data_IF_073631167383
#
_entry.id   IF_073631167383
#
_cell.length_a   1.000
_cell.length_b   1.000
_cell.length_c   1.000
_cell.angle_alpha   90.00
_cell.angle_beta   90.00
_cell.angle_gamma   90.00
#
_symmetry.space_group_name_H-M   'P 1'
#
loop_
_entity.id
_entity.type
_entity.pdbx_description
1 polymer ?
#
# COMPACT_ATOMS: atom_id res chain seq x y z
N UNK A 1 33.02 0.27 4.23
CA UNK A 1 31.53 -0.80 3.42
C UNK A 1 31.68 -0.02 1.77
N UNK A 2 31.53 -1.50 1.00
CA UNK A 2 31.37 -0.46 -0.42
C UNK A 2 30.17 -0.17 -0.80
N UNK A 3 29.80 0.49 -1.62
CA UNK A 3 28.44 1.08 -1.86
C UNK A 3 27.65 0.10 -2.22
N UNK A 4 27.86 -1.04 -3.03
CA UNK A 4 27.08 -1.83 -3.83
C UNK A 4 26.26 -2.75 -2.59
N UNK A 5 27.66 -2.88 -1.90
CA UNK A 5 27.13 -3.96 -0.55
C UNK A 5 25.93 -3.04 0.35
N UNK A 6 26.06 -1.62 0.65
CA UNK A 6 24.82 -0.99 0.91
C UNK A 6 23.88 -1.12 0.09
N UNK A 7 23.70 -0.63 -0.82
CA UNK A 7 22.49 -0.75 -1.44
C UNK A 7 21.93 -1.87 -1.43
N UNK A 8 22.57 -3.03 -1.20
CA UNK A 8 21.79 -4.82 -1.09
C UNK A 8 21.79 -4.76 0.22
N UNK A 9 21.73 -4.42 1.45
CA UNK A 9 21.67 -4.33 2.80
C UNK A 9 19.87 -3.48 2.34
N UNK A 10 20.10 -2.04 2.54
CA UNK A 10 18.64 -1.27 2.08
C UNK A 10 17.82 -2.47 1.38
N UNK A 11 18.09 -2.78 0.30
CA UNK A 11 17.14 -3.29 -0.26
C UNK A 11 16.27 -4.74 0.16
N UNK A 12 17.34 -5.47 0.98
CA UNK A 12 17.19 -6.37 1.84
C UNK A 12 15.87 -6.31 2.48
N UNK A 13 16.71 -4.91 3.35
CA UNK A 13 15.96 -4.50 4.94
C UNK A 13 14.54 -4.06 3.87
N UNK A 14 14.30 -3.58 3.02
CA UNK A 14 13.07 -3.11 2.46
C UNK A 14 12.30 -4.28 2.34
N UNK A 15 12.62 -5.06 1.43
CA UNK A 15 11.86 -6.28 0.84
C UNK A 15 11.50 -7.18 2.56
N UNK A 16 12.31 -7.22 3.51
CA UNK A 16 11.63 -7.66 4.75
C UNK A 16 10.91 -7.19 5.14
N UNK A 17 11.20 -5.47 5.09
CA UNK A 17 9.69 -4.75 6.26
C UNK A 17 8.40 -4.97 5.12
N UNK A 18 8.52 -5.12 3.75
CA UNK A 18 7.66 -5.14 2.87
C UNK A 18 6.58 -6.53 3.35
N UNK A 19 7.53 -7.35 3.19
CA UNK A 19 6.94 -8.63 3.90
C UNK A 19 6.16 -8.75 4.84
N UNK A 20 7.09 -8.21 6.00
CA UNK A 20 6.07 -8.39 7.71
C UNK A 20 4.71 -7.22 7.41
N UNK A 21 5.03 -6.18 6.70
CA UNK A 21 3.86 -5.52 6.71
C UNK A 21 2.97 -6.44 6.01
N UNK A 22 3.02 -6.55 5.06
CA UNK A 22 1.96 -7.89 4.04
C UNK A 22 1.02 -8.71 5.16
N UNK A 23 2.06 -9.49 6.06
CA UNK A 23 1.61 -10.34 6.74
C UNK A 23 0.72 -9.60 7.84
N UNK A 24 0.68 -8.59 8.43
CA UNK A 24 0.42 -7.82 9.32
C UNK A 24 -0.96 -7.42 8.81
N UNK A 25 -1.05 -6.95 7.63
CA UNK A 25 -2.35 -6.72 6.70
C UNK A 25 -3.04 -7.85 7.14
N UNK A 26 -2.57 -8.74 6.24
CA UNK A 26 -3.25 -10.10 6.14
C UNK A 26 -3.30 -10.93 7.49
N UNK A 27 -3.28 -10.04 8.33
CA UNK A 27 -3.58 -10.91 9.67
C UNK A 27 -5.02 -9.67 10.44
N UNK A 28 -4.99 -8.81 9.50
CA UNK A 28 -6.27 -7.75 10.21
C UNK A 28 -5.43 -6.88 10.90
N UNK A 29 -4.47 -6.51 11.51
CA UNK A 29 -3.48 -6.04 12.67
C UNK A 29 -2.87 -4.58 11.91
N UNK A 30 -2.97 -4.62 11.06
CA UNK A 30 -2.83 -3.24 10.64
C UNK A 30 -3.67 -2.66 9.17
N UNK A 31 -4.24 -1.41 9.82
CA UNK A 31 -5.17 -1.23 8.24
C UNK A 31 -4.40 -0.35 7.24
N UNK A 32 -4.95 -0.58 6.02
CA UNK A 32 -4.31 -0.38 5.05
C UNK A 32 -4.71 1.24 4.50
N UNK A 33 -5.61 1.60 5.28
CA UNK A 33 -6.11 3.13 4.79
C UNK A 33 -5.09 3.82 6.03
N UNK A 34 -4.71 3.51 7.06
CA UNK A 34 -3.74 3.80 7.89
C UNK A 34 -1.91 4.17 7.16
N UNK A 35 -1.60 3.08 6.86
CA UNK A 35 -0.67 2.89 6.10
C UNK A 35 -0.50 3.89 4.89
N UNK A 36 -1.14 4.18 4.07
CA UNK A 36 -1.51 5.07 3.19
C UNK A 36 -1.36 6.41 3.38
N UNK A 37 -2.10 6.53 4.65
CA UNK A 37 -1.84 8.11 5.64
C UNK A 37 -0.27 8.43 5.89
N UNK A 38 0.35 7.11 6.98
CA UNK A 38 1.51 7.23 7.13
C UNK A 38 2.48 7.35 6.37
N UNK A 39 2.59 6.35 5.00
CA UNK A 39 3.41 6.91 3.98
C UNK A 39 4.70 5.81 4.58
N UNK A 40 4.56 4.67 5.59
CA UNK A 40 6.09 4.43 5.86
C UNK A 40 7.02 4.14 4.76
N UNK A 41 8.33 4.44 5.40
CA UNK A 41 9.89 4.05 4.07
C UNK A 41 9.53 3.15 3.44
N UNK A 42 9.43 2.34 4.14
CA UNK A 42 8.65 0.93 3.13
C UNK A 42 7.68 0.29 2.37
N UNK A 43 6.96 1.29 2.63
CA UNK A 43 5.69 1.23 0.97
C UNK A 43 5.77 2.33 0.02
N UNK A 44 6.92 3.06 0.35
CA UNK A 44 7.30 4.02 -0.71
C UNK A 44 7.07 3.95 -1.95
N UNK A 45 7.59 2.61 -2.34
CA UNK A 45 7.92 2.04 -3.53
C UNK A 45 6.71 1.16 -4.29
N UNK A 46 5.75 0.41 -3.22
CA UNK A 46 4.78 -0.41 -3.45
C UNK A 46 3.79 0.08 -4.14
N UNK A 47 3.33 -0.73 -5.20
CA UNK A 47 2.23 -0.38 -6.29
C UNK A 47 0.92 -0.46 -5.00
N UNK A 48 -0.05 0.86 -5.55
CA UNK A 48 -1.24 0.42 -4.83
C UNK A 48 -2.20 -0.47 -5.05
N UNK A 49 -1.66 -1.79 -6.23
CA UNK A 49 -2.36 -2.76 -6.56
C UNK A 49 -1.88 -4.03 -5.42
N UNK A 50 -0.34 -3.89 -5.23
CA UNK A 50 0.00 -4.58 -4.25
C UNK A 50 -0.47 -4.21 -3.10
N UNK A 51 -0.57 -2.80 -2.59
CA UNK A 51 -0.89 -2.80 -1.50
C UNK A 51 -2.21 -3.28 -0.66
N UNK A 52 -2.94 -3.08 -1.76
CA UNK A 52 -4.43 -3.34 -1.29
C UNK A 52 -4.85 -4.97 -1.41
N UNK A 53 -4.23 -5.39 -2.36
CA UNK A 53 -4.82 -7.02 -2.67
C UNK A 53 -3.18 -7.39 -1.80
N UNK A 54 -2.78 -7.27 -0.34
CA UNK A 54 -2.63 -7.48 0.66
C UNK A 54 -3.30 -7.70 1.67
N UNK A 55 -4.64 -6.85 1.57
CA UNK A 55 -6.11 -7.43 2.08
C UNK A 55 -6.86 -8.55 2.01
N UNK A 56 -7.09 -9.51 3.40
CA UNK A 56 -8.13 -10.47 3.05
C UNK A 56 -8.85 -10.18 2.62
N UNK A 57 -9.14 -11.27 1.79
CA UNK A 57 -10.52 -10.72 0.63
C UNK A 57 -10.80 -10.32 -0.37
N UNK A 58 -9.47 -9.70 -0.60
CA UNK A 58 -8.83 -8.05 -1.54
C UNK A 58 -8.55 -8.72 -2.93
N UNK A 59 -8.88 -9.08 -3.52
CA UNK A 59 -8.27 -9.69 -5.24
C UNK A 59 -8.15 -8.69 -5.94
N UNK A 60 -7.55 -8.92 -7.12
CA UNK A 60 -7.16 -8.52 -8.24
C UNK A 60 -8.08 -7.35 -8.54
N UNK A 61 -9.17 -7.27 -8.89
CA UNK A 61 -10.53 -7.22 -9.69
C UNK A 61 -11.11 -6.05 -8.46
N UNK A 62 -11.02 -6.48 -7.01
CA UNK A 62 -11.81 -4.94 -6.21
C UNK A 62 -10.71 -3.82 -6.19
N UNK A 63 -9.39 -4.58 -6.42
CA UNK A 63 -8.60 -3.44 -6.30
C UNK A 63 -9.18 -2.34 -7.14
N UNK A 64 -8.89 -3.22 -8.49
CA UNK A 64 -8.35 -2.47 -9.95
C UNK A 64 -10.32 -1.57 -10.28
N UNK A 65 -11.31 -2.22 -9.39
CA UNK A 65 -12.18 -1.31 -9.14
C UNK A 65 -12.11 -0.25 -8.56
N UNK A 66 -11.69 -0.51 -7.43
CA UNK A 66 -11.42 0.85 -6.33
C UNK A 66 -10.60 1.71 -6.95
N UNK A 67 -9.58 1.82 -7.42
CA UNK A 67 -8.86 2.27 -8.04
C UNK A 67 -9.25 3.02 -9.24
N UNK A 68 -9.95 2.42 -10.39
CA UNK A 68 -10.57 2.79 -11.09
C UNK A 68 -12.02 4.00 -10.77
N UNK A 69 -12.56 4.06 -9.42
CA UNK A 69 -13.64 4.80 -9.18
C UNK A 69 -12.77 6.27 -8.94
N UNK A 70 -11.32 5.78 -8.06
CA UNK A 70 -10.42 6.88 -7.85
C UNK A 70 -9.69 7.99 -8.68
N UNK A 71 -10.06 7.22 -9.82
CA UNK A 71 -9.17 7.62 -11.35
C UNK A 71 -7.52 7.14 -10.84
N UNK A 72 -7.38 6.39 -9.72
CA UNK A 72 -5.54 6.12 -9.77
C UNK A 72 -4.92 5.05 -10.37
N UNK A 73 -4.01 4.70 -11.16
CA UNK A 73 -3.75 3.89 -11.61
C UNK A 73 -2.97 3.08 -10.70
N UNK A 74 -3.17 1.38 -11.10
CA UNK A 74 -2.80 0.14 -10.26
C UNK A 74 -1.15 0.07 -9.53
N UNK A 75 -0.74 0.64 -10.92
CA UNK A 75 0.78 0.61 -11.06
C UNK A 75 1.38 1.57 -10.19
N UNK A 76 0.32 2.51 -9.73
CA UNK A 76 0.62 3.91 -9.33
C UNK A 76 2.01 3.28 -7.84
N UNK A 77 2.91 4.15 -7.56
CA UNK A 77 3.71 3.76 -6.14
C UNK A 77 2.98 5.02 -5.39
N UNK A 78 2.92 4.63 -3.73
CA UNK A 78 2.41 4.90 -2.97
C UNK A 78 3.22 6.35 -2.49
N UNK A 79 4.11 6.30 -2.84
CA UNK A 79 5.18 7.35 -2.47
C UNK A 79 4.80 8.77 -3.48
N UNK A 80 3.64 8.24 -4.75
CA UNK A 80 3.85 9.40 -5.33
C UNK A 80 2.81 9.77 -5.42
N UNK A 81 2.09 9.49 -5.15
CA UNK A 81 0.43 9.94 -4.36
C UNK A 81 0.19 11.56 -3.77
N UNK A 82 -0.38 12.19 -4.38
CA UNK A 82 -0.40 13.71 -3.80
C UNK A 82 -1.16 13.62 -3.00
N UNK A 83 -1.67 14.97 -1.68
CA UNK A 83 -2.05 14.87 -1.08
C UNK A 83 -3.79 14.44 -0.55
N UNK A 84 -3.60 15.17 -2.06
CA UNK A 84 -5.46 15.09 -1.77
C UNK A 84 -5.80 13.18 -2.63
N UNK A 85 -4.69 12.51 -3.07
CA UNK A 85 -5.16 11.49 -3.84
C UNK A 85 -4.95 10.67 -2.50
N UNK A 86 -4.27 10.82 -1.28
CA UNK A 86 -4.33 10.47 -0.52
C UNK A 86 -4.72 10.40 0.44
N UNK A 87 -5.48 11.49 0.49
CA UNK A 87 -6.54 11.51 1.62
C UNK A 87 -7.90 10.74 1.38
N UNK A 88 -8.14 10.83 -0.46
CA UNK A 88 -9.08 10.41 -0.91
C UNK A 88 -9.33 8.88 -0.75
N UNK A 89 -7.96 8.51 -0.90
CA UNK A 89 -7.70 6.55 -1.08
C UNK A 89 -7.89 6.12 0.24
N UNK A 90 -7.26 7.02 1.15
CA UNK A 90 -7.21 6.25 2.80
C UNK A 90 -8.66 6.15 2.99
N UNK A 91 -9.07 6.97 2.71
CA UNK A 91 -10.96 7.73 3.23
C UNK A 91 -11.63 6.89 2.70
N UNK A 92 -11.26 5.98 1.50
CA UNK A 92 -12.42 5.44 0.70
C UNK A 92 -12.17 3.97 1.13
N UNK A 93 -10.89 3.73 1.79
CA UNK A 93 -10.84 2.29 2.75
C UNK A 93 -11.02 2.39 4.32
N UNK A 94 -11.29 3.66 4.55
CA UNK A 94 -11.34 3.37 6.40
C UNK A 94 -12.87 3.13 6.95
N UNK A 95 -13.33 1.88 6.43
CA UNK A 95 -14.51 1.04 6.50
C UNK A 95 -15.98 2.47 5.60
N UNK A 96 -15.80 3.50 6.26
CA UNK A 96 -16.87 4.27 5.52
C UNK A 96 -17.23 3.95 3.77
N UNK A 97 -16.10 3.38 3.17
CA UNK A 97 -16.11 3.01 1.68
C UNK A 97 -16.63 1.68 1.54
N UNK A 98 -16.04 1.19 2.72
CA UNK A 98 -16.58 -0.34 2.82
C UNK A 98 -18.40 -0.63 3.09
N UNK A 99 -18.34 0.57 4.12
CA UNK A 99 -20.15 0.21 4.77
C UNK A 99 -20.87 0.71 3.48
N UNK A 100 -20.87 0.97 2.39
CA UNK A 100 -21.30 1.38 1.30
C UNK A 100 -21.35 0.68 0.19
N UNK A 101 -20.66 -0.37 -0.07
CA UNK A 101 -20.55 -0.84 -0.76
C UNK A 101 -21.83 -2.42 -0.29
#
# INVERSE_FOLDING_TARGET
MPQHMQALERANRVRLARAELKRSIGRGEVEVAKVIEDCPWETESMTLAELLTSQRRWGRTRARKLLGALALGENKRLGTLTPRQRAMLASALSGRGAALV
#
